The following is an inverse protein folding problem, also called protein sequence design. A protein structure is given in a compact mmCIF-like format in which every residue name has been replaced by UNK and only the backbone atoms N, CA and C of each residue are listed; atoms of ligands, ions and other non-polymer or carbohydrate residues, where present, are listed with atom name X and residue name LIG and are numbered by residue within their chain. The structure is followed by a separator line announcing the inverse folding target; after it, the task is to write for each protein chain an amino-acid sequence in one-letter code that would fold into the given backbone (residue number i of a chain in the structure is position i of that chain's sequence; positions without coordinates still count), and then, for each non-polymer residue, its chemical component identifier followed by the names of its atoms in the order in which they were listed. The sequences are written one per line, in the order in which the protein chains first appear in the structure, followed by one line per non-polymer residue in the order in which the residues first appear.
data_IF_309415998550
#
_entry.id   IF_309415998550
#
_cell.length_a   1.000
_cell.length_b   1.000
_cell.length_c   1.000
_cell.angle_alpha   90.00
_cell.angle_beta   90.00
_cell.angle_gamma   90.00
#
_symmetry.space_group_name_H-M   'P 1'
#
loop_
_entity.id
_entity.type
_entity.pdbx_description
1 polymer ?
#
# COMPACT_ATOMS: atom_id res chain seq x y z
N UNK A 1 -72.55 -16.15 -17.55
CA UNK A 1 -70.81 -16.71 -16.93
C UNK A 1 -69.65 -16.50 -17.61
N UNK A 2 -69.55 -16.24 -18.76
CA UNK A 2 -68.47 -16.22 -19.58
C UNK A 2 -67.57 -14.91 -18.59
N UNK A 3 -68.15 -13.82 -18.49
CA UNK A 3 -67.37 -12.89 -18.61
C UNK A 3 -66.12 -12.53 -16.81
N UNK A 4 -66.89 -13.79 -16.03
CA UNK A 4 -66.52 -13.72 -14.81
C UNK A 4 -64.84 -14.81 -14.91
N UNK A 5 -64.72 -15.64 -16.09
CA UNK A 5 -63.73 -16.68 -16.02
C UNK A 5 -62.48 -15.45 -16.70
N UNK A 6 -62.96 -14.94 -17.75
CA UNK A 6 -61.86 -13.54 -18.10
C UNK A 6 -61.14 -12.62 -17.27
N UNK A 7 -62.13 -12.12 -16.40
CA UNK A 7 -61.58 -11.46 -15.79
C UNK A 7 -60.71 -11.61 -14.74
N UNK A 8 -61.14 -13.32 -14.44
CA UNK A 8 -60.05 -14.11 -13.07
C UNK A 8 -58.77 -14.31 -14.02
N UNK A 9 -58.55 -14.79 -15.40
CA UNK A 9 -57.59 -15.05 -16.21
C UNK A 9 -56.50 -13.63 -16.66
N UNK A 10 -57.14 -12.30 -17.30
CA UNK A 10 -56.47 -11.43 -16.71
C UNK A 10 -55.22 -10.54 -15.51
N UNK A 11 -56.44 -10.80 -14.50
CA UNK A 11 -56.13 -10.91 -13.29
C UNK A 11 -54.48 -11.39 -12.88
N UNK A 12 -54.46 -12.60 -12.95
CA UNK A 12 -53.96 -14.09 -12.60
C UNK A 12 -52.46 -13.27 -13.44
N UNK A 13 -52.72 -13.01 -14.84
CA UNK A 13 -51.55 -12.69 -15.76
C UNK A 13 -50.87 -11.48 -15.32
N UNK A 14 -51.72 -10.50 -14.81
CA UNK A 14 -51.24 -9.57 -14.13
C UNK A 14 -50.01 -9.33 -12.65
N UNK A 15 -50.92 -10.62 -12.29
CA UNK A 15 -50.21 -10.63 -11.11
C UNK A 15 -48.52 -11.64 -11.18
N UNK A 16 -48.97 -12.87 -12.36
CA UNK A 16 -47.28 -13.46 -11.99
C UNK A 16 -46.93 -12.03 -13.00
N UNK A 17 -47.30 -11.60 -13.75
CA UNK A 17 -45.85 -10.40 -14.41
C UNK A 17 -45.21 -9.39 -13.60
N UNK A 18 -46.40 -9.05 -12.34
CA UNK A 18 -45.67 -8.78 -11.52
C UNK A 18 -44.69 -8.97 -10.09
N UNK A 19 -44.74 -10.12 -10.25
CA UNK A 19 -43.76 -10.90 -9.53
C UNK A 19 -42.49 -11.44 -10.47
N UNK A 20 -43.09 -11.75 -11.22
CA UNK A 20 -42.09 -11.84 -12.01
C UNK A 20 -40.92 -10.42 -12.58
N UNK A 21 -41.39 -9.52 -12.52
CA UNK A 21 -40.90 -8.11 -12.72
C UNK A 21 -39.96 -8.05 -11.59
N UNK A 22 -40.79 -8.40 -10.43
CA UNK A 22 -39.94 -8.03 -8.97
C UNK A 22 -38.52 -9.09 -8.57
N UNK A 23 -39.04 -10.35 -9.20
CA UNK A 23 -37.82 -11.09 -9.48
C UNK A 23 -36.56 -11.11 -9.89
N UNK A 24 -37.13 -10.31 -11.02
CA UNK A 24 -35.81 -9.42 -11.79
C UNK A 24 -35.08 -8.44 -11.21
N UNK A 25 -35.81 -7.37 -10.23
CA UNK A 25 -34.96 -6.11 -10.11
C UNK A 25 -34.05 -6.89 -8.69
N UNK A 26 -34.40 -8.06 -8.43
CA UNK A 26 -33.33 -8.81 -7.14
C UNK A 26 -32.15 -9.07 -7.61
N UNK A 27 -32.29 -9.78 -8.71
CA UNK A 27 -31.64 -10.17 -9.46
C UNK A 27 -30.19 -9.37 -9.67
N UNK A 28 -30.40 -7.84 -10.02
CA UNK A 28 -30.08 -6.58 -10.84
C UNK A 28 -29.30 -6.05 -9.53
N UNK A 29 -30.00 -6.69 -8.31
CA UNK A 29 -29.65 -5.71 -7.34
C UNK A 29 -27.95 -6.37 -6.87
N UNK A 30 -27.68 -7.27 -7.26
CA UNK A 30 -26.42 -7.79 -6.86
C UNK A 30 -25.20 -7.07 -8.05
N UNK A 31 -25.31 -5.34 -7.12
CA UNK A 31 -24.05 -4.39 -7.66
C UNK A 31 -22.54 -5.11 -7.91
N UNK A 32 -21.83 -5.12 -9.06
CA UNK A 32 -20.91 -5.70 -8.80
C UNK A 32 -19.96 -4.90 -7.78
N UNK A 33 -19.36 -5.78 -7.17
CA UNK A 33 -18.30 -5.48 -6.32
C UNK A 33 -16.84 -4.97 -7.19
N UNK A 34 -16.67 -4.25 -7.61
CA UNK A 34 -15.40 -3.99 -8.08
C UNK A 34 -14.72 -4.43 -7.38
N UNK A 35 -13.75 -5.36 -7.70
CA UNK A 35 -12.85 -5.76 -7.18
C UNK A 35 -11.24 -4.91 -6.59
N UNK A 36 -11.87 -4.21 -5.80
CA UNK A 36 -11.13 -2.96 -5.25
C UNK A 36 -9.66 -3.40 -4.76
N UNK A 37 -9.01 -4.21 -5.83
CA UNK A 37 -7.73 -4.99 -5.28
C UNK A 37 -6.30 -3.95 -5.23
N UNK A 38 -5.50 -4.01 -4.29
CA UNK A 38 -4.69 -3.24 -3.79
C UNK A 38 -3.19 -3.62 -3.88
N UNK A 39 -2.46 -3.77 -4.27
CA UNK A 39 -1.28 -4.61 -4.05
C UNK A 39 -0.10 -3.45 -3.63
N UNK A 40 0.20 -4.10 -2.53
CA UNK A 40 1.37 -2.57 -1.66
C UNK A 40 2.46 -3.75 -1.33
N UNK A 41 3.63 -3.28 -1.80
CA UNK A 41 4.67 -4.00 -1.66
C UNK A 41 5.45 -3.18 -0.31
N UNK A 42 6.39 -4.32 0.11
CA UNK A 42 7.07 -3.73 1.78
C UNK A 42 8.22 -4.60 1.49
N UNK A 43 9.30 -3.21 2.13
CA UNK A 43 10.71 -3.96 2.41
C UNK A 43 10.67 -4.53 4.18
N UNK A 44 11.59 -5.52 4.50
CA UNK A 44 11.88 -6.32 6.21
C UNK A 44 12.43 -5.13 6.87
N UNK A 45 11.49 -3.69 6.81
CA UNK A 45 12.15 -2.93 7.48
C UNK A 45 10.90 -2.38 8.85
N UNK A 46 11.12 -2.33 9.70
CA UNK A 46 10.33 -2.06 11.14
C UNK A 46 9.11 -0.84 10.99
N UNK A 47 9.09 0.00 10.22
CA UNK A 47 8.76 1.12 10.09
C UNK A 47 7.87 0.87 8.70
N UNK A 48 8.41 0.42 7.77
CA UNK A 48 7.74 -0.23 6.60
C UNK A 48 7.18 -1.16 6.65
N UNK A 49 6.79 -2.02 7.54
CA UNK A 49 6.03 -2.67 8.01
C UNK A 49 4.82 -2.67 8.66
N UNK A 50 5.42 -1.25 9.66
CA UNK A 50 4.15 -0.80 10.51
C UNK A 50 3.53 -0.16 9.68
N UNK A 51 3.78 0.80 9.19
CA UNK A 51 2.90 1.55 7.98
C UNK A 51 2.11 1.27 6.93
N UNK A 52 2.64 -0.21 6.34
CA UNK A 52 2.16 -1.21 5.51
C UNK A 52 0.95 -1.57 5.85
N UNK A 53 1.20 -2.25 7.14
CA UNK A 53 -0.37 -2.43 7.68
C UNK A 53 -1.34 -2.08 8.27
N UNK A 54 -0.71 -0.64 8.71
CA UNK A 54 -1.71 0.50 8.79
C UNK A 54 -2.44 0.86 7.92
N UNK A 55 -1.79 0.94 6.91
CA UNK A 55 -2.86 1.35 5.77
C UNK A 55 -3.77 0.20 5.39
N UNK A 56 -2.82 -0.88 5.23
CA UNK A 56 -3.97 -2.36 4.92
C UNK A 56 -5.21 -2.14 5.91
N UNK A 57 -5.01 -2.21 7.05
CA UNK A 57 -6.36 -1.62 7.80
C UNK A 57 -7.51 -0.33 7.57
N UNK A 58 -6.60 0.53 7.15
CA UNK A 58 -7.64 1.59 6.62
C UNK A 58 -7.98 1.32 5.36
N UNK A 59 -7.53 0.80 4.54
CA UNK A 59 -8.20 0.18 3.33
C UNK A 59 -9.17 -0.46 3.30
N UNK A 60 -8.65 -1.73 4.17
CA UNK A 60 -10.01 -2.67 4.41
C UNK A 60 -11.53 -2.26 4.98
N UNK A 61 -11.21 -1.34 5.82
CA UNK A 61 -12.56 -0.25 6.53
C UNK A 61 -13.00 0.44 5.10
N UNK A 62 -11.95 1.13 4.03
CA UNK A 62 -12.82 1.22 2.71
C UNK A 62 -13.30 0.81 2.04
N UNK A 63 -13.37 -0.74 2.37
CA UNK A 63 -14.31 -1.41 1.21
C UNK A 63 -12.64 -2.10 0.26
N UNK A 64 -11.75 -1.80 0.57
CA UNK A 64 -10.85 -2.05 -0.43
C UNK A 64 -10.10 -3.35 0.15
N UNK A 65 -9.61 -4.54 -0.80
CA UNK A 65 -8.85 -5.92 -0.86
C UNK A 65 -7.50 -5.70 -1.32
N UNK A 66 -6.59 -5.57 0.14
CA UNK A 66 -5.41 -5.62 0.27
C UNK A 66 -4.08 -6.94 -0.41
N UNK A 67 -3.41 -6.84 -1.38
CA UNK A 67 -2.35 -7.86 -1.50
C UNK A 67 -0.99 -7.27 -0.83
N UNK A 68 -0.38 -7.80 0.44
CA UNK A 68 0.56 -7.38 0.82
C UNK A 68 1.78 -8.15 0.04
N UNK A 69 3.34 -7.80 -0.42
CA UNK A 69 3.95 -8.15 -1.41
C UNK A 69 5.13 -7.95 -0.43
N UNK A 70 6.02 -8.90 0.11
CA UNK A 70 7.61 -8.41 0.53
C UNK A 70 8.75 -8.85 -0.04
N UNK A 71 9.49 -7.89 -0.49
CA UNK A 71 10.46 -7.76 -1.15
C UNK A 71 11.30 -7.36 -1.19
N UNK A 72 12.71 -7.34 -1.69
CA UNK A 72 13.98 -6.21 -1.73
C UNK A 72 13.55 -4.85 -2.38
N UNK A 73 14.50 -3.83 -2.56
CA UNK A 73 14.23 -2.44 -2.86
C UNK A 73 13.70 -2.41 -4.60
N UNK A 74 15.27 -3.22 -4.92
CA UNK A 74 15.02 -3.31 -6.53
C UNK A 74 14.01 -3.97 -7.14
N UNK A 75 13.57 -5.29 -6.63
CA UNK A 75 12.70 -5.88 -7.09
C UNK A 75 10.97 -4.79 -6.86
N UNK A 76 10.96 -3.99 -6.29
CA UNK A 76 9.68 -3.57 -5.32
C UNK A 76 9.52 -2.58 -6.42
N UNK A 77 10.79 -1.38 -6.47
CA UNK A 77 10.92 -0.74 -7.87
C UNK A 77 10.46 -1.03 -9.30
N UNK A 78 11.15 -2.53 -9.60
CA UNK A 78 10.77 -3.20 -10.91
C UNK A 78 9.27 -3.28 -10.65
N UNK A 79 8.70 -3.98 -10.10
CA UNK A 79 7.18 -4.19 -9.74
C UNK A 79 6.20 -3.25 -9.75
N UNK A 80 6.53 -2.05 -9.31
CA UNK A 80 5.68 -0.58 -9.18
C UNK A 80 6.02 -0.39 -10.94
N UNK A 81 7.19 -0.15 -11.54
CA UNK A 81 6.98 0.42 -12.97
C UNK A 81 6.51 -0.34 -14.24
N UNK A 82 6.54 -1.73 -13.34
CA UNK A 82 5.31 -2.73 -14.42
C UNK A 82 4.12 -2.80 -14.32
N UNK A 83 3.44 -2.32 -13.11
CA UNK A 83 2.32 -2.27 -12.82
C UNK A 83 1.92 -3.62 -12.11
N UNK A 84 2.67 -4.36 -11.56
CA UNK A 84 2.44 -6.08 -10.96
C UNK A 84 1.98 -5.29 -9.51
N UNK A 85 2.76 -3.82 -9.22
CA UNK A 85 2.61 -3.74 -7.48
C UNK A 85 1.70 -2.23 -7.63
N UNK A 86 1.15 -1.59 -6.90
CA UNK A 86 0.31 -0.83 -7.25
C UNK A 86 0.56 0.51 -6.24
N UNK A 87 1.58 0.18 -4.89
CA UNK A 87 1.59 1.01 -4.06
C UNK A 87 3.20 0.48 -3.54
N UNK A 88 4.07 1.24 -2.86
CA UNK A 88 5.36 1.30 -2.11
C UNK A 88 5.35 2.12 -1.21
N UNK A 89 5.01 2.18 0.72
CA UNK A 89 5.03 3.51 1.60
C UNK A 89 6.05 3.53 1.93
N UNK A 90 7.67 3.25 1.99
CA UNK A 90 8.54 3.34 2.64
C UNK A 90 9.23 3.96 1.19
N UNK A 91 9.16 4.82 0.57
CA UNK A 91 9.86 4.97 -0.43
C UNK A 91 10.87 6.45 0.41
N UNK A 92 12.52 6.08 0.36
CA UNK A 92 12.97 7.18 1.29
C UNK A 92 13.64 8.11 0.21
N UNK A 93 12.86 9.30 0.12
CA UNK A 93 13.70 10.22 -0.82
C UNK A 93 14.03 11.65 -0.29
N UNK A 94 14.65 12.43 -1.13
CA UNK A 94 15.44 12.31 -2.50
C UNK A 94 16.56 11.88 -2.19
N UNK A 95 17.22 10.67 -1.27
CA UNK A 95 18.47 10.47 -1.53
C UNK A 95 18.12 9.07 -1.75
N UNK A 96 18.12 8.08 -0.67
CA UNK A 96 18.41 6.84 -0.39
C UNK A 96 17.33 5.86 -2.00
N UNK A 97 16.23 6.06 -2.24
CA UNK A 97 16.23 5.71 -3.41
C UNK A 97 15.18 6.34 -5.24
N UNK A 98 16.63 8.15 -5.29
CA UNK A 98 16.52 8.43 -6.42
C UNK A 98 16.74 8.14 -7.46
N UNK A 99 17.91 6.72 -7.64
CA UNK A 99 18.24 6.26 -8.22
C UNK A 99 17.42 5.17 -8.55
N UNK A 100 16.51 4.70 -8.60
CA UNK A 100 15.30 3.77 -8.73
C UNK A 100 13.85 4.61 -9.47
N UNK A 101 13.67 5.86 -8.61
CA UNK A 101 13.20 7.11 -9.55
C UNK A 101 13.51 7.61 -10.81
N UNK A 102 14.69 7.75 -10.78
CA UNK A 102 15.38 7.99 -12.19
C UNK A 102 15.52 6.91 -13.49
N UNK A 103 15.88 5.78 -12.73
CA UNK A 103 15.46 4.66 -14.10
C UNK A 103 14.60 4.24 -14.11
N UNK A 104 13.24 4.70 -13.65
CA UNK A 104 11.87 4.11 -14.16
C UNK A 104 11.03 5.78 -14.37
N UNK A 105 11.92 6.72 -14.81
CA UNK A 105 11.43 8.30 -15.46
C UNK A 105 10.17 7.98 -15.91
N UNK A 106 8.97 8.81 -15.37
CA UNK A 106 7.06 9.05 -15.99
C UNK A 106 6.58 7.58 -15.84
N UNK A 107 7.15 6.51 -15.09
CA UNK A 107 6.31 5.16 -14.45
C UNK A 107 6.09 5.37 -13.00
N UNK A 108 6.30 5.80 -12.22
CA UNK A 108 6.61 6.04 -10.71
C UNK A 108 5.86 7.43 -10.63
N UNK A 109 4.90 7.44 -9.75
CA UNK A 109 4.35 8.82 -9.19
C UNK A 109 3.98 8.55 -7.77
N UNK A 110 4.69 10.05 -6.99
CA UNK A 110 4.79 10.31 -5.56
C UNK A 110 3.62 11.10 -5.02
N UNK A 111 2.54 9.89 -4.56
CA UNK A 111 1.52 10.71 -4.23
C UNK A 111 1.47 11.49 -2.75
N UNK A 112 2.67 11.34 -1.90
CA UNK A 112 2.56 12.52 -0.80
C UNK A 112 3.43 11.91 0.10
N UNK A 113 4.07 12.46 1.02
CA UNK A 113 5.01 12.52 2.12
C UNK A 113 4.47 11.32 3.46
N UNK A 114 4.90 10.56 3.78
CA UNK A 114 4.49 9.78 5.35
C UNK A 114 5.08 10.59 6.40
N UNK A 115 6.24 10.98 6.26
CA UNK A 115 7.23 11.15 7.70
C UNK A 115 8.04 12.34 6.71
N UNK A 116 7.71 14.12 7.76
CA UNK A 116 8.57 14.93 7.33
C UNK A 116 10.18 15.01 7.48
N UNK A 117 10.65 14.42 8.84
CA UNK A 117 11.74 14.81 10.02
C UNK A 117 12.71 13.29 9.60
N UNK A 118 12.49 12.20 8.79
CA UNK A 118 13.44 10.95 8.65
C UNK A 118 14.81 11.63 7.96
N UNK A 119 15.73 11.01 9.11
CA UNK A 119 17.26 11.39 8.97
C UNK A 119 17.99 10.00 8.88
N UNK A 120 18.73 10.04 8.16
CA UNK A 120 20.19 8.93 7.95
C UNK A 120 20.91 9.82 9.20
N UNK A 121 21.80 9.10 9.71
CA UNK A 121 23.02 8.65 10.41
C UNK A 121 23.95 7.91 10.69
N UNK A 122 24.94 8.15 11.73
CA UNK A 122 25.59 7.36 12.41
C UNK A 122 25.43 7.32 13.73
N UNK A 123 25.33 6.07 14.10
CA UNK A 123 24.98 6.06 15.73
C UNK A 123 26.23 5.52 16.18
N UNK A 124 26.58 6.03 17.30
CA UNK A 124 27.59 6.03 17.91
C UNK A 124 27.87 6.26 19.51
N UNK A 125 28.28 5.36 20.47
CA UNK A 125 28.36 4.62 21.65
C UNK A 125 28.41 5.93 22.76
N UNK A 126 27.84 6.79 23.69
CA UNK A 126 27.95 7.90 24.46
C UNK A 126 29.38 8.02 24.47
N UNK A 127 30.21 7.12 25.06
CA UNK A 127 31.71 7.25 25.32
C UNK A 127 32.25 7.43 24.25
N UNK A 128 31.61 7.86 23.39
CA UNK A 128 32.87 7.93 21.59
C UNK A 128 33.08 9.59 21.61
N UNK A 129 34.04 10.37 21.88
CA UNK A 129 33.59 11.82 21.82
C UNK A 129 33.57 12.60 20.31
N UNK A 130 32.70 12.30 19.67
CA UNK A 130 32.72 12.69 18.55
C UNK A 130 31.03 13.08 17.88
N UNK A 131 30.88 13.88 17.31
CA UNK A 131 29.76 14.41 17.02
C UNK A 131 29.30 14.97 15.61
N UNK A 132 30.25 14.59 14.78
CA UNK A 132 30.37 14.96 13.41
C UNK A 132 30.96 13.53 12.77
N UNK A 133 30.92 13.53 11.12
CA UNK A 133 31.18 12.23 10.26
C UNK A 133 32.95 12.95 10.08
N UNK A 134 33.32 14.35 9.94
CA UNK A 134 34.22 15.07 9.73
C UNK A 134 35.18 14.54 10.91
N UNK A 135 34.65 14.32 12.14
CA UNK A 135 35.91 13.63 13.18
C UNK A 135 36.04 12.17 13.32
N UNK A 136 35.38 11.54 12.32
CA UNK A 136 35.83 10.25 11.99
C UNK A 136 36.80 10.01 11.60
N UNK A 137 37.60 10.62 10.93
CA UNK A 137 38.51 10.18 9.84
C UNK A 137 40.23 10.39 10.27
N UNK A 138 40.01 11.30 11.91
CA UNK A 138 41.30 11.27 12.28
C UNK A 138 41.86 9.90 13.40
N UNK A 139 41.00 9.25 13.59
CA UNK A 139 40.89 8.18 15.01
C UNK A 139 42.56 7.57 14.56
N UNK A 140 43.87 7.38 15.01
CA UNK A 140 44.35 6.32 15.00
C UNK A 140 44.59 5.29 15.67
N UNK A 141 43.94 4.30 14.71
CA UNK A 141 44.46 2.89 15.93
C UNK A 141 42.71 2.57 15.30
N UNK A 142 41.86 3.10 14.64
CA UNK A 142 40.69 2.32 14.24
C UNK A 142 39.60 2.06 15.61
N UNK A 143 38.95 2.10 15.27
CA UNK A 143 37.77 1.25 16.68
C UNK A 143 37.73 -0.46 17.27
N UNK A 144 38.27 -0.23 18.22
CA UNK A 144 38.68 -1.55 18.68
C UNK A 144 37.37 -2.66 18.46
N UNK A 145 37.85 -3.58 17.36
CA UNK A 145 37.17 -4.69 17.45
C UNK A 145 35.72 -5.10 17.18
N UNK A 146 34.85 -3.87 16.47
CA UNK A 146 33.37 -3.74 15.88
C UNK A 146 33.27 -3.24 14.48
N UNK A 147 32.62 -4.52 13.90
CA UNK A 147 32.07 -3.65 12.79
C UNK A 147 31.26 -2.62 12.86
N UNK A 148 30.85 -1.33 12.25
CA UNK A 148 29.67 -0.57 12.41
C UNK A 148 28.26 -1.21 11.22
N UNK A 149 27.41 -0.48 12.12
CA UNK A 149 25.93 -1.07 11.55
C UNK A 149 25.46 0.21 11.11
N UNK A 150 25.25 0.38 9.81
CA UNK A 150 24.15 2.12 9.43
C UNK A 150 22.70 1.60 10.23
N UNK A 151 22.91 2.55 10.92
CA UNK A 151 21.40 2.24 11.92
C UNK A 151 20.27 3.38 11.55
N UNK A 152 19.16 3.26 10.81
CA UNK A 152 18.19 3.47 10.61
C UNK A 152 17.73 4.76 12.02
N UNK A 153 17.79 5.99 12.86
CA UNK A 153 17.22 6.37 13.39
C UNK A 153 15.66 7.26 13.46
N UNK A 154 14.67 6.94 13.04
CA UNK A 154 13.22 7.59 13.82
C UNK A 154 13.58 8.79 14.27
N UNK A 155 13.41 10.17 13.89
CA UNK A 155 13.34 11.59 14.26
C UNK A 155 12.21 11.63 15.28
N UNK A 156 12.77 11.74 16.56
CA UNK A 156 11.78 11.53 17.76
C UNK A 156 11.10 13.36 17.50
#
# INVERSE_FOLDING_TARGET
MTHIIKDRMIMRNRTILFTALMAITIFFSCGNISDKKIRIAYANWAEGIAVTYLAKEILSEQGYRTELLNADIAPIFTSLARGKTDVFMDSWMPVTHADYFRKYDGKLEILGQIYDSARIGLVVPEYVPIHTIEELVPIPGGFPGRSWGLTLVPAS
#
